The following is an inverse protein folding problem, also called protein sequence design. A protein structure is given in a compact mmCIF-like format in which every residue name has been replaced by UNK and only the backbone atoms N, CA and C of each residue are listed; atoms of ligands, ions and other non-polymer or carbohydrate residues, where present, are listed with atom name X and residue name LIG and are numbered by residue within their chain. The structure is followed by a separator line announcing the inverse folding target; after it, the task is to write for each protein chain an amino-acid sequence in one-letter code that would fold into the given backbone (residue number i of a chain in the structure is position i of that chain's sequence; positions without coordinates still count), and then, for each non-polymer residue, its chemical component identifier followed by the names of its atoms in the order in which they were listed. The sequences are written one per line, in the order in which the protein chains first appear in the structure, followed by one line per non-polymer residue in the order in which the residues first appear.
data_IF_471260823102
#
_entry.id   IF_471260823102
#
_cell.length_a   1.000
_cell.length_b   1.000
_cell.length_c   1.000
_cell.angle_alpha   90.00
_cell.angle_beta   90.00
_cell.angle_gamma   90.00
#
_symmetry.space_group_name_H-M   'P 1'
#
loop_
_entity.id
_entity.type
_entity.pdbx_description
1 polymer ?
#
# COMPACT_ATOMS: atom_id res chain seq x y z
N UNK A 1 16.05 56.08 -3.62
CA UNK A 1 15.03 56.47 -4.51
C UNK A 1 14.08 55.71 -4.80
N UNK A 2 12.92 55.50 -4.45
CA UNK A 2 11.56 55.27 -4.99
C UNK A 2 11.35 54.20 -5.68
N UNK A 3 10.57 53.16 -5.08
CA UNK A 3 8.96 52.38 -5.39
C UNK A 3 8.31 53.08 -5.97
N UNK A 4 8.08 53.03 -7.45
CA UNK A 4 6.76 53.40 -7.80
C UNK A 4 6.05 53.60 -9.84
N UNK A 5 7.41 53.24 -10.22
CA UNK A 5 7.52 53.18 -12.05
C UNK A 5 8.03 51.33 -12.65
N UNK A 6 7.67 50.29 -12.53
CA UNK A 6 7.82 49.59 -12.91
C UNK A 6 6.61 48.51 -12.71
N UNK A 7 5.78 48.81 -12.79
CA UNK A 7 4.63 47.90 -12.70
C UNK A 7 3.66 48.74 -13.88
N UNK A 8 3.60 48.39 -14.98
CA UNK A 8 2.45 49.16 -16.09
C UNK A 8 3.64 49.29 -17.41
N UNK A 9 3.68 48.03 -18.81
CA UNK A 9 4.63 47.89 -19.94
C UNK A 9 5.05 46.41 -19.29
N UNK A 10 3.92 45.58 -19.18
CA UNK A 10 3.61 44.83 -20.48
C UNK A 10 2.51 43.39 -19.66
N UNK A 11 1.10 43.92 -19.54
CA UNK A 11 0.34 43.50 -19.63
C UNK A 11 0.26 43.16 -20.72
N UNK A 12 -0.54 41.75 -21.08
CA UNK A 12 -1.13 41.61 -22.54
C UNK A 12 -0.14 40.77 -23.88
N UNK A 13 0.23 39.31 -23.72
CA UNK A 13 -0.14 38.54 -24.85
C UNK A 13 -0.80 37.40 -24.04
N UNK A 14 -1.92 37.57 -23.90
CA UNK A 14 -3.08 36.00 -23.58
C UNK A 14 -3.49 35.23 -24.41
N UNK A 15 -2.86 34.07 -24.47
CA UNK A 15 -3.71 32.86 -24.65
C UNK A 15 -3.39 31.58 -25.58
N UNK A 16 -3.46 30.43 -24.54
CA UNK A 16 -3.96 29.15 -25.05
C UNK A 16 -1.90 28.25 -25.27
N UNK A 17 -1.64 27.40 -23.96
CA UNK A 17 -1.38 26.03 -24.54
C UNK A 17 -2.07 25.46 -23.08
N UNK A 18 -2.85 25.28 -22.71
CA UNK A 18 -3.29 24.39 -21.98
C UNK A 18 -2.63 22.82 -21.50
N UNK A 19 -1.53 22.97 -20.32
CA UNK A 19 -1.38 21.78 -19.34
C UNK A 19 -1.57 21.98 -18.18
N UNK A 20 -2.31 21.11 -17.72
CA UNK A 20 -2.40 21.03 -16.39
C UNK A 20 -1.46 20.16 -16.11
N UNK A 21 -0.76 21.35 -15.49
CA UNK A 21 0.22 20.11 -14.36
C UNK A 21 -0.27 20.12 -13.23
N UNK A 22 -0.78 18.70 -13.74
CA UNK A 22 -1.16 17.51 -12.38
C UNK A 22 -0.21 17.81 -11.22
N UNK A 23 -0.67 18.78 -10.35
CA UNK A 23 0.26 18.83 -8.53
C UNK A 23 0.75 17.45 -8.14
N UNK A 24 1.59 16.71 -9.16
CA UNK A 24 2.23 15.21 -8.14
C UNK A 24 2.06 15.27 -6.62
N UNK A 25 1.36 14.22 -5.47
CA UNK A 25 0.80 14.39 -4.59
C UNK A 25 2.03 13.97 -4.38
N UNK A 26 2.16 14.33 -2.96
CA UNK A 26 3.39 13.67 -1.70
C UNK A 26 3.67 12.25 -1.92
N UNK A 27 2.87 11.73 -2.15
CA UNK A 27 3.07 9.77 -2.94
C UNK A 27 3.47 9.42 -4.02
N UNK A 28 2.79 10.11 -4.78
CA UNK A 28 3.72 10.41 -6.25
C UNK A 28 4.96 10.62 -6.39
N UNK A 29 5.03 12.13 -5.56
CA UNK A 29 6.33 12.54 -5.61
C UNK A 29 7.32 11.37 -4.91
N UNK A 30 7.00 11.05 -3.11
CA UNK A 30 7.97 9.88 -3.00
C UNK A 30 8.40 8.67 -3.71
N UNK A 31 7.19 8.01 -4.57
CA UNK A 31 7.80 7.16 -5.22
C UNK A 31 9.45 7.71 -6.86
N UNK A 32 9.39 9.07 -6.79
CA UNK A 32 10.07 9.55 -7.71
C UNK A 32 11.33 9.60 -7.20
N UNK A 33 11.38 10.15 -5.80
CA UNK A 33 12.41 10.12 -4.49
C UNK A 33 13.02 8.98 -4.42
N UNK A 34 12.84 7.99 -5.23
CA UNK A 34 13.46 6.24 -4.44
C UNK A 34 14.66 7.02 -5.33
N UNK A 35 16.23 6.00 -4.78
CA UNK A 35 16.31 5.65 -3.38
C UNK A 35 16.07 6.85 -1.96
N UNK A 36 16.51 7.46 -2.35
CA UNK A 36 16.92 9.04 -1.74
C UNK A 36 15.71 9.55 -0.68
N UNK A 37 15.13 8.32 0.38
CA UNK A 37 14.26 8.62 1.68
C UNK A 37 14.51 8.64 2.64
N UNK A 38 14.18 10.10 2.93
CA UNK A 38 15.26 10.61 4.27
C UNK A 38 14.51 10.74 5.48
N UNK A 39 12.86 9.97 5.30
CA UNK A 39 12.02 10.28 6.44
C UNK A 39 11.01 9.28 6.04
N UNK A 40 10.02 8.77 6.76
CA UNK A 40 8.68 8.38 6.65
C UNK A 40 8.11 9.18 6.24
N UNK A 41 6.78 9.38 5.14
CA UNK A 41 6.30 9.60 4.84
C UNK A 41 4.89 10.52 6.00
N UNK A 42 4.77 11.95 5.61
CA UNK A 42 3.64 11.98 6.68
C UNK A 42 2.33 11.94 5.92
N UNK A 43 1.66 10.91 6.85
CA UNK A 43 0.58 10.36 6.73
C UNK A 43 -0.92 9.93 7.70
N UNK A 44 -2.08 9.84 7.45
CA UNK A 44 -3.31 9.82 8.52
C UNK A 44 -3.04 8.40 9.11
N UNK A 45 -3.50 8.41 10.01
CA UNK A 45 -3.62 7.25 11.14
C UNK A 45 -4.53 6.35 10.28
N UNK A 46 -4.36 4.99 10.23
CA UNK A 46 -5.02 3.92 9.28
C UNK A 46 -6.17 3.75 10.31
N UNK A 47 -7.40 4.45 9.40
CA UNK A 47 -8.76 3.82 9.91
C UNK A 47 -9.56 3.05 8.54
N UNK A 48 -10.80 1.89 9.09
CA UNK A 48 -11.41 1.42 7.51
C UNK A 48 -10.14 0.43 7.16
N UNK A 49 -10.17 -0.06 5.68
CA UNK A 49 -9.91 0.13 4.81
C UNK A 49 -9.10 0.27 3.74
N UNK A 50 -8.29 0.49 2.97
CA UNK A 50 -7.86 1.33 1.96
C UNK A 50 -8.65 1.06 0.82
N UNK A 51 -8.98 2.05 0.55
CA UNK A 51 -10.18 1.93 -1.16
C UNK A 51 -9.12 1.71 -1.91
N UNK A 52 -9.66 1.29 -2.85
CA UNK A 52 -8.93 1.29 -4.22
C UNK A 52 -9.94 2.20 -5.30
N UNK A 53 -9.35 1.97 -6.58
CA UNK A 53 -9.98 2.33 -7.83
C UNK A 53 -11.25 1.63 -8.01
N UNK A 54 -12.08 1.54 -8.61
CA UNK A 54 -12.81 0.43 -9.07
C UNK A 54 -12.65 -0.25 -10.49
N UNK A 55 -11.87 0.17 -10.96
CA UNK A 55 -11.21 -0.83 -11.87
C UNK A 55 -10.20 -1.78 -11.39
N UNK A 56 -9.88 -1.68 -10.28
CA UNK A 56 -8.99 -2.72 -9.84
C UNK A 56 -9.94 -3.79 -9.25
N UNK A 57 -10.93 -3.57 -8.91
CA UNK A 57 -11.89 -4.97 -8.57
C UNK A 57 -11.89 -6.04 -9.31
N UNK A 58 -11.92 -7.26 -8.61
CA UNK A 58 -11.59 -8.75 -9.42
C UNK A 58 -10.79 -9.15 -8.67
N UNK A 59 -9.98 -10.21 -9.58
CA UNK A 59 -9.24 -11.28 -9.25
C UNK A 59 -8.10 -11.19 -10.00
N UNK A 60 -7.34 -10.96 -9.23
CA UNK A 60 -5.50 -10.85 -10.42
C UNK A 60 -4.86 -11.94 -9.67
N UNK A 61 -3.77 -12.00 -10.96
CA UNK A 61 -2.91 -13.05 -11.25
C UNK A 61 -1.54 -11.69 -11.00
N UNK A 62 -0.86 -11.81 -9.66
CA UNK A 62 0.42 -10.57 -9.57
C UNK A 62 1.29 -11.54 -10.54
N UNK A 63 2.29 -11.09 -11.27
CA UNK A 63 4.12 -11.11 -10.84
C UNK A 63 4.26 -9.90 -10.30
N UNK A 64 4.82 -10.53 -9.33
CA UNK A 64 6.32 -9.60 -8.94
C UNK A 64 7.66 -9.71 -8.65
N UNK A 65 8.29 -8.90 -9.51
CA UNK A 65 9.92 -9.13 -9.73
C UNK A 65 10.50 -8.28 -8.52
N UNK A 66 11.59 -8.54 -8.35
CA UNK A 66 12.34 -7.46 -7.12
C UNK A 66 13.84 -7.02 -8.38
N UNK A 67 13.15 -5.66 -8.13
CA UNK A 67 14.42 -5.13 -9.51
C UNK A 67 15.90 -4.59 -8.93
N UNK A 68 15.36 -3.73 -7.51
CA UNK A 68 16.02 -3.04 -6.88
C UNK A 68 16.18 -3.32 -5.57
N UNK A 69 17.81 -3.32 -4.91
CA UNK A 69 17.75 -3.19 -3.54
C UNK A 69 18.90 -2.32 -2.84
N UNK A 70 18.44 -1.89 -1.98
CA UNK A 70 19.04 -0.21 -1.47
C UNK A 70 19.44 -0.33 0.22
N UNK A 71 20.62 -0.41 0.34
CA UNK A 71 20.67 -0.04 1.66
C UNK A 71 21.39 1.25 2.03
N UNK A 72 20.50 2.13 2.41
CA UNK A 72 20.69 3.85 2.23
C UNK A 72 22.01 4.07 3.06
N UNK A 73 21.89 3.71 4.73
CA UNK A 73 22.84 3.63 5.05
C UNK A 73 24.00 2.15 5.14
N UNK A 74 24.69 1.76 4.72
CA UNK A 74 25.13 0.41 4.50
C UNK A 74 25.86 -0.18 5.85
N UNK A 75 26.12 0.46 7.10
CA UNK A 75 26.48 0.27 8.34
C UNK A 75 25.32 -0.10 8.87
N UNK A 76 24.32 0.40 8.53
CA UNK A 76 23.03 -0.18 9.77
C UNK A 76 22.22 -0.92 8.36
N UNK A 77 22.22 -2.18 8.09
CA UNK A 77 21.51 -2.99 7.47
C UNK A 77 20.82 -3.79 8.21
N UNK A 78 19.28 -4.65 7.98
CA UNK A 78 19.06 -5.41 8.59
C UNK A 78 19.49 -7.17 8.19
N UNK A 79 19.51 -8.54 8.89
CA UNK A 79 19.85 -9.23 8.86
C UNK A 79 19.35 -9.79 7.48
N UNK A 80 18.09 -9.69 7.14
CA UNK A 80 17.64 -9.85 5.55
C UNK A 80 17.49 -9.35 4.54
N UNK A 81 18.59 -7.83 4.71
CA UNK A 81 18.92 -7.72 3.65
C UNK A 81 19.85 -8.05 2.63
N UNK A 82 21.04 -8.78 3.01
CA UNK A 82 21.92 -9.61 2.69
C UNK A 82 20.88 -11.24 1.93
N UNK A 83 20.45 -11.79 2.96
CA UNK A 83 19.48 -12.97 2.46
C UNK A 83 18.66 -12.32 0.86
N UNK A 84 17.94 -11.46 1.28
CA UNK A 84 16.67 -11.13 -0.14
C UNK A 84 17.61 -11.36 -1.25
N UNK A 85 18.99 -10.66 -1.31
CA UNK A 85 19.69 -10.76 -3.46
C UNK A 85 19.12 -11.63 -3.66
N UNK A 86 18.98 -13.16 -3.19
CA UNK A 86 18.79 -14.47 -4.18
C UNK A 86 17.06 -14.05 -4.84
N UNK A 87 16.25 -13.44 -4.66
CA UNK A 87 15.24 -12.73 -5.02
C UNK A 87 15.37 -11.80 -5.79
N UNK A 88 16.44 -10.91 -6.59
CA UNK A 88 16.80 -10.21 -7.30
C UNK A 88 17.03 -10.29 -8.79
N UNK A 89 15.43 -10.28 -9.60
CA UNK A 89 15.40 -10.60 -10.74
C UNK A 89 14.11 -11.44 -10.61
N UNK A 90 14.65 -12.51 -9.64
CA UNK A 90 13.27 -13.39 -9.27
C UNK A 90 12.18 -13.19 -9.55
N UNK A 91 10.81 -13.48 -10.86
CA UNK A 91 9.70 -13.40 -11.00
C UNK A 91 8.93 -13.99 -9.63
N UNK A 92 8.27 -14.02 -8.99
CA UNK A 92 7.27 -14.12 -8.01
C UNK A 92 5.50 -14.23 -8.23
N UNK A 93 4.57 -15.01 -8.71
CA UNK A 93 3.51 -15.34 -9.15
C UNK A 93 3.00 -15.72 -8.44
N UNK A 94 1.69 -14.83 -7.57
CA UNK A 94 0.57 -15.05 -7.13
C UNK A 94 -0.85 -14.46 -7.51
N UNK A 95 -1.84 -14.99 -6.63
CA UNK A 95 -3.23 -14.48 -6.67
C UNK A 95 -3.62 -13.54 -5.66
N UNK A 96 -4.25 -11.76 -5.94
CA UNK A 96 -5.40 -11.39 -5.47
C UNK A 96 -6.35 -11.04 -5.70
N UNK A 97 -7.28 -10.64 -4.79
CA UNK A 97 -8.62 -9.94 -5.14
C UNK A 97 -8.67 -8.84 -4.05
N UNK A 98 -9.53 -8.72 -4.84
CA UNK A 98 -10.43 -7.18 -4.74
C UNK A 98 -11.79 -7.27 -4.98
N UNK A 99 -12.59 -6.79 -3.45
CA UNK A 99 -13.86 -6.59 -3.58
C UNK A 99 -14.96 -5.42 -2.91
N UNK A 100 -16.02 -5.95 -3.76
CA UNK A 100 -16.61 -4.20 -2.66
C UNK A 100 -16.85 -4.70 -1.44
N UNK A 101 -16.45 -3.72 -0.80
CA UNK A 101 -16.79 -3.85 0.77
C UNK A 101 -18.27 -4.01 1.34
N UNK A 102 -19.16 -4.32 1.69
CA UNK A 102 -20.32 -3.74 2.61
C UNK A 102 -19.76 -3.15 3.41
N UNK A 103 -20.76 -1.87 3.50
CA UNK A 103 -20.73 -0.70 4.55
C UNK A 103 -20.61 -1.65 6.10
N UNK A 104 -19.57 -1.75 6.75
CA UNK A 104 -20.20 -1.70 8.21
C UNK A 104 -21.20 -1.51 8.69
N UNK A 105 -21.90 -2.27 9.18
CA UNK A 105 -23.10 -1.78 9.90
C UNK A 105 -22.69 -1.63 10.94
N UNK A 106 -22.61 -0.62 12.02
CA UNK A 106 -22.34 -0.29 13.43
C UNK A 106 -23.52 -0.59 14.19
N UNK A 107 -23.92 -2.06 14.79
CA UNK A 107 -24.75 -2.16 16.04
C UNK A 107 -24.92 -1.42 16.61
N UNK A 108 -26.28 -0.64 16.59
CA UNK A 108 -26.33 1.06 17.49
C UNK A 108 -26.45 -0.14 19.39
N UNK A 109 -25.52 0.36 19.68
CA UNK A 109 -25.60 0.06 20.86
C UNK A 109 -26.06 1.35 21.69
N UNK A 110 -27.43 0.48 22.21
CA UNK A 110 -28.51 1.07 22.77
C UNK A 110 -28.05 1.85 24.34
N UNK A 111 -27.78 2.79 24.50
CA UNK A 111 -27.40 3.16 25.75
C UNK A 111 -28.80 4.08 26.25
N UNK A 112 -28.76 3.92 27.75
CA UNK A 112 -30.21 4.16 28.55
C UNK A 112 -29.68 5.48 29.25
N UNK A 113 -29.53 6.43 28.24
CA UNK A 113 -29.48 8.29 28.53
C UNK A 113 -29.97 8.68 27.33
N UNK A 114 -31.11 9.57 27.61
CA UNK A 114 -31.57 10.28 26.55
C UNK A 114 -30.18 11.56 26.14
N UNK A 115 -29.46 11.31 25.79
CA UNK A 115 -28.97 12.52 24.27
C UNK A 115 -28.36 11.73 23.15
N UNK A 116 -29.67 12.06 22.20
CA UNK A 116 -29.78 12.07 20.99
C UNK A 116 -28.75 13.32 20.22
N UNK A 117 -27.72 12.65 20.24
CA UNK A 117 -27.08 13.02 19.38
C UNK A 117 -26.92 13.20 17.64
N UNK A 118 -27.86 13.49 16.91
CA UNK A 118 -27.76 13.70 15.95
C UNK A 118 -26.38 14.02 14.71
N UNK A 119 -25.79 13.19 15.12
CA UNK A 119 -24.71 12.87 14.21
C UNK A 119 -25.50 13.22 12.56
N UNK A 120 -25.30 14.19 12.18
CA UNK A 120 -26.00 14.58 10.50
C UNK A 120 -25.16 13.49 9.66
N UNK A 121 -25.84 12.12 9.43
CA UNK A 121 -24.60 11.58 8.45
C UNK A 121 -24.88 12.16 7.22
N UNK A 122 -24.36 13.14 6.72
CA UNK A 122 -23.92 13.67 5.28
C UNK A 122 -23.30 12.38 4.65
N UNK A 123 -24.11 11.19 4.77
CA UNK A 123 -23.33 10.33 3.66
C UNK A 123 -24.35 9.96 2.50
N UNK A 124 -23.62 11.49 1.97
CA UNK A 124 -24.31 11.30 0.46
C UNK A 124 -22.90 10.42 -0.55
N UNK A 125 -23.71 9.27 -1.09
CA UNK A 125 -22.86 8.46 -1.89
C UNK A 125 -22.84 7.46 -1.28
N UNK A 126 -23.66 6.25 -1.93
CA UNK A 126 -23.44 4.85 -1.34
C UNK A 126 -22.19 4.68 -2.50
N UNK A 127 -21.14 4.80 -2.52
CA UNK A 127 -20.00 4.33 -3.58
C UNK A 127 -19.43 3.26 -2.45
N UNK A 128 -20.11 2.19 -3.69
CA UNK A 128 -19.35 0.78 -2.84
C UNK A 128 -17.81 0.99 -3.21
N UNK A 129 -17.13 0.46 -1.61
CA UNK A 129 -16.04 0.90 -1.96
C UNK A 129 -14.77 -0.47 -1.99
N UNK A 130 -14.03 -0.18 -3.22
CA UNK A 130 -13.19 -1.55 -3.72
C UNK A 130 -12.12 -1.42 -2.18
N UNK A 131 -12.17 -2.80 -2.01
CA UNK A 131 -11.31 -2.93 -0.93
C UNK A 131 -10.49 -4.60 -1.13
N UNK A 132 -8.82 -4.56 -0.17
CA UNK A 132 -8.46 -5.95 -0.53
C UNK A 132 -8.88 -6.82 0.00
N UNK A 133 -9.16 -8.12 -0.46
CA UNK A 133 -9.29 -9.05 0.72
C UNK A 133 -7.73 -9.27 1.56
N UNK A 134 -7.55 -8.99 2.51
CA UNK A 134 -6.17 -9.19 3.14
C UNK A 134 -5.91 -10.25 3.81
N UNK A 135 -6.97 -11.26 3.96
CA UNK A 135 -6.45 -12.68 4.49
C UNK A 135 -5.96 -13.63 3.45
N UNK A 136 -6.97 -13.34 2.16
CA UNK A 136 -6.71 -14.37 0.74
C UNK A 136 -5.50 -13.58 0.26
N UNK A 137 -5.27 -12.16 0.13
CA UNK A 137 -4.16 -11.64 -0.34
C UNK A 137 -2.68 -12.25 0.24
N UNK A 138 -2.96 -11.67 1.59
CA UNK A 138 -1.91 -12.15 2.75
C UNK A 138 -1.36 -13.45 2.56
N UNK A 139 -2.26 -14.12 2.49
CA UNK A 139 -2.03 -15.98 2.33
C UNK A 139 -1.23 -16.31 0.95
N UNK A 140 -1.81 -15.75 -0.15
CA UNK A 140 -1.27 -16.07 -1.28
C UNK A 140 0.33 -15.52 -1.38
N UNK A 141 0.25 -14.50 -0.78
CA UNK A 141 1.78 -13.49 -1.05
C UNK A 141 3.08 -14.32 -0.63
N UNK A 142 2.07 -14.75 1.22
CA UNK A 142 3.00 -15.31 1.82
C UNK A 142 3.36 -16.36 1.70
N UNK A 143 2.33 -17.65 0.90
CA UNK A 143 3.19 -18.83 0.70
C UNK A 143 3.79 -19.05 -0.76
N UNK A 144 3.92 -17.46 -1.41
CA UNK A 144 3.91 -17.68 -2.76
C UNK A 144 5.90 -17.33 -2.68
N UNK A 145 6.45 -16.61 -1.18
CA UNK A 145 7.50 -16.30 -1.00
C UNK A 145 8.01 -17.14 0.08
N UNK A 146 7.22 -18.01 1.03
CA UNK A 146 7.86 -18.32 2.02
C UNK A 146 7.74 -20.35 1.83
N UNK A 147 6.97 -20.57 0.74
CA UNK A 147 6.62 -22.04 0.37
C UNK A 147 4.84 -22.00 1.16
N UNK A 148 4.24 -23.33 0.16
CA UNK A 148 2.84 -23.23 1.09
C UNK A 148 2.60 -23.79 2.03
N UNK A 149 4.35 -25.00 2.13
CA UNK A 149 3.86 -25.91 3.26
C UNK A 149 4.32 -25.05 4.94
N UNK A 150 5.03 -23.74 4.43
CA UNK A 150 5.36 -23.05 5.99
C UNK A 150 4.52 -21.65 6.31
N UNK A 151 3.68 -22.01 5.47
CA UNK A 151 2.27 -20.91 5.93
C UNK A 151 0.74 -21.39 6.15
N UNK A 152 0.17 -21.83 7.55
CA UNK A 152 -0.32 -22.34 7.44
C UNK A 152 -1.59 -21.39 7.11
N UNK A 153 -1.96 -20.29 8.11
CA UNK A 153 -3.30 -19.79 7.41
C UNK A 153 -2.91 -17.90 7.62
N UNK A 154 -3.54 -17.21 7.16
CA UNK A 154 -3.91 -15.67 7.55
C UNK A 154 -5.30 -15.18 7.71
N UNK A 155 -5.65 -14.80 8.98
CA UNK A 155 -6.63 -14.16 9.60
C UNK A 155 -6.67 -12.89 9.77
N UNK A 156 -7.52 -11.92 9.48
CA UNK A 156 -7.92 -11.14 9.76
C UNK A 156 -9.20 -10.49 11.18
N UNK A 157 -8.46 -9.59 11.86
CA UNK A 157 -9.18 -9.21 13.01
C UNK A 157 -10.64 -8.80 12.82
N UNK A 158 -11.69 -9.58 13.05
CA UNK A 158 -13.24 -9.22 12.58
C UNK A 158 -13.70 -7.67 13.15
N UNK A 159 -13.05 -7.33 14.26
CA UNK A 159 -13.35 -6.30 15.09
C UNK A 159 -12.46 -4.89 14.38
N UNK A 160 -11.12 -5.39 13.38
CA UNK A 160 -9.95 -4.08 13.18
C UNK A 160 -9.44 -5.08 11.99
N UNK A 161 -10.03 -4.52 10.60
CA UNK A 161 -9.33 -4.53 9.50
C UNK A 161 -7.67 -4.82 9.28
N UNK A 162 -7.09 -3.84 10.14
CA UNK A 162 -6.01 -3.36 9.85
C UNK A 162 -5.08 -4.19 10.55
N UNK A 163 -5.63 -5.24 11.09
CA UNK A 163 -4.82 -6.28 11.99
C UNK A 163 -4.87 -7.59 11.56
N UNK A 164 -3.63 -8.34 11.19
CA UNK A 164 -3.67 -9.64 10.65
C UNK A 164 -2.74 -10.43 10.90
N UNK A 165 -2.94 -11.65 11.19
CA UNK A 165 -2.07 -12.68 12.02
C UNK A 165 -1.54 -14.02 11.23
N UNK A 166 -0.97 -13.68 10.76
CA UNK A 166 -0.22 -14.72 9.51
C UNK A 166 0.40 -16.23 10.40
N UNK A 167 -0.19 -17.34 10.80
CA UNK A 167 0.27 -18.34 11.49
C UNK A 167 1.23 -19.41 10.51
N UNK A 168 2.52 -19.97 11.02
CA UNK A 168 3.56 -20.62 10.26
C UNK A 168 3.26 -21.91 10.99
N UNK A 169 3.83 -22.84 10.52
CA UNK A 169 4.04 -24.74 10.09
C UNK A 169 4.50 -24.95 11.91
N UNK A 170 5.29 -23.74 12.53
CA UNK A 170 6.17 -23.88 13.74
C UNK A 170 6.18 -23.33 15.23
N UNK A 171 4.54 -23.13 15.04
CA UNK A 171 3.71 -22.27 15.79
C UNK A 171 4.58 -20.88 16.12
N UNK A 172 4.75 -20.39 14.99
CA UNK A 172 5.16 -19.13 14.77
C UNK A 172 4.08 -18.25 14.56
N UNK A 173 4.14 -17.35 14.70
CA UNK A 173 3.34 -16.05 14.07
C UNK A 173 3.45 -14.79 13.85
N UNK A 174 3.25 -14.24 13.07
CA UNK A 174 3.44 -12.53 12.67
C UNK A 174 1.91 -12.02 12.91
N UNK A 175 1.87 -10.97 13.69
CA UNK A 175 0.88 -9.86 13.86
C UNK A 175 1.44 -9.10 13.36
N UNK A 176 0.62 -8.29 11.97
CA UNK A 176 0.83 -7.21 10.93
C UNK A 176 -0.30 -6.31 11.18
N UNK A 177 0.35 -5.06 12.16
CA UNK A 177 -1.25 -3.88 12.02
C UNK A 177 -0.60 -2.64 11.09
N UNK A 178 -1.51 -1.98 10.21
CA UNK A 178 -1.72 -1.12 9.52
C UNK A 178 -1.87 0.08 10.67
N UNK A 179 -0.65 0.94 10.75
CA UNK A 179 -0.96 2.12 12.13
C UNK A 179 -1.33 3.72 10.68
N UNK A 180 -0.45 3.65 9.40
CA UNK A 180 -0.90 4.66 8.69
C UNK A 180 -0.63 4.33 7.44
N UNK A 181 -1.51 5.28 6.42
CA UNK A 181 -1.76 4.91 5.27
C UNK A 181 -2.20 6.52 4.46
N UNK A 182 -2.11 6.32 3.36
CA UNK A 182 -2.68 7.47 1.89
C UNK A 182 -2.51 6.63 0.82
N UNK A 183 -3.33 7.44 0.09
CA UNK A 183 -4.12 7.07 -1.14
C UNK A 183 -4.36 8.31 -2.09
N UNK A 184 -3.75 8.49 -3.35
CA UNK A 184 -3.57 9.54 -4.26
C UNK A 184 -4.57 8.88 -5.63
N UNK A 185 -5.36 9.63 -6.54
CA UNK A 185 -5.23 9.19 -7.73
C UNK A 185 -5.08 10.47 -8.44
N UNK A 186 -3.72 10.31 -8.98
CA UNK A 186 -3.05 11.18 -10.00
C UNK A 186 -3.55 11.49 -11.46
N UNK A 187 -4.37 10.22 -12.14
CA UNK A 187 -4.96 10.50 -13.13
C UNK A 187 -5.95 9.48 -13.22
N UNK A 188 -7.18 9.27 -13.80
CA UNK A 188 -8.07 8.03 -14.44
C UNK A 188 -7.86 6.53 -13.67
N UNK A 189 -6.46 6.62 -14.72
CA UNK A 189 -6.02 5.23 -14.36
C UNK A 189 -5.22 5.07 -13.78
N UNK A 190 -4.33 6.20 -12.64
CA UNK A 190 -3.12 5.74 -12.06
C UNK A 190 -3.73 6.10 -10.34
N UNK A 191 -3.05 5.06 -9.79
CA UNK A 191 -3.23 5.06 -8.27
C UNK A 191 -2.06 5.05 -7.73
N UNK A 192 -1.86 5.88 -6.47
CA UNK A 192 -0.72 5.62 -5.57
C UNK A 192 -0.91 5.51 -4.32
N UNK A 193 -0.61 4.09 -3.52
CA UNK A 193 -0.82 4.19 -2.25
C UNK A 193 0.08 4.00 -1.35
N UNK A 194 0.07 4.47 0.08
CA UNK A 194 0.87 4.06 1.19
C UNK A 194 0.76 3.58 2.70
N UNK A 195 1.29 2.16 2.60
CA UNK A 195 0.84 1.93 4.54
C UNK A 195 1.67 1.10 4.85
N UNK A 196 2.38 2.49 6.31
CA UNK A 196 2.97 1.37 7.21
C UNK A 196 2.27 0.09 8.06
N UNK A 197 3.23 -0.05 8.53
CA UNK A 197 2.81 -1.53 9.07
C UNK A 197 3.77 -1.78 10.38
N UNK A 198 3.14 -2.20 11.32
CA UNK A 198 3.95 -2.83 12.82
C UNK A 198 4.11 -4.06 12.55
N UNK A 199 5.11 -4.79 12.46
CA UNK A 199 5.20 -6.39 12.29
C UNK A 199 5.82 -6.36 13.83
N UNK A 200 5.17 -7.34 14.44
CA UNK A 200 5.68 -8.44 15.88
C UNK A 200 5.54 -9.61 15.28
N UNK A 201 6.76 -10.79 15.05
CA UNK A 201 7.40 -11.53 14.89
C UNK A 201 7.42 -12.60 16.05
N UNK A 202 6.93 -13.58 16.62
CA UNK A 202 6.69 -14.04 17.38
C UNK A 202 6.79 -15.20 17.25
N UNK A 203 8.44 -15.87 17.87
CA UNK A 203 8.52 -17.15 17.83
C UNK A 203 8.57 -17.86 19.24
N UNK A 204 9.18 -18.99 19.38
CA UNK A 204 8.80 -19.78 21.00
C UNK A 204 9.27 -18.95 22.29
N UNK A 205 10.71 -18.53 21.67
CA UNK A 205 11.49 -17.84 22.46
C UNK A 205 11.97 -16.56 22.20
N UNK A 206 11.63 -16.14 21.15
CA UNK A 206 12.02 -14.39 20.98
C UNK A 206 10.53 -13.67 20.10
N UNK A 207 10.81 -12.23 20.83
CA UNK A 207 9.66 -11.07 19.18
C UNK A 207 10.96 -10.33 18.98
N UNK A 208 9.89 -10.35 17.71
CA UNK A 208 10.82 -9.21 17.20
C UNK A 208 10.31 -8.18 16.75
N UNK A 209 10.48 -6.70 16.87
CA UNK A 209 9.34 -5.88 15.86
C UNK A 209 10.01 -5.33 14.64
N UNK A 210 9.35 -5.03 13.80
CA UNK A 210 9.81 -4.16 12.88
C UNK A 210 8.50 -2.89 12.74
N UNK A 211 9.23 -2.11 11.43
CA UNK A 211 8.04 -0.99 10.99
C UNK A 211 8.24 -1.58 9.26
N UNK A 212 7.27 -1.11 8.52
CA UNK A 212 7.66 -1.81 7.12
C UNK A 212 6.47 -0.69 6.82
N UNK A 213 6.86 -0.01 5.58
CA UNK A 213 6.20 1.04 4.76
C UNK A 213 6.51 0.44 3.19
N UNK A 214 4.63 0.03 2.71
CA UNK A 214 5.13 -0.24 1.16
C UNK A 214 4.49 1.17 0.34
N UNK A 215 4.70 2.06 -0.63
CA UNK A 215 4.33 2.41 -1.10
C UNK A 215 3.90 1.79 -2.66
N UNK A 216 2.84 2.02 -3.58
CA UNK A 216 2.86 1.08 -4.71
C UNK A 216 2.09 2.26 -5.63
N UNK A 217 2.64 2.58 -6.58
CA UNK A 217 2.32 3.50 -7.68
C UNK A 217 1.63 2.61 -8.80
N UNK A 218 0.21 2.34 -8.99
CA UNK A 218 -0.39 1.52 -9.86
C UNK A 218 -0.64 2.21 -11.26
N UNK A 219 -0.68 1.50 -12.42
CA UNK A 219 -1.21 2.13 -13.43
C UNK A 219 -2.18 1.00 -14.56
N UNK A 220 -3.41 1.34 -14.95
CA UNK A 220 -4.70 0.68 -15.23
C UNK A 220 -4.10 0.64 -16.76
N UNK A 221 -4.20 -0.80 -17.97
CA UNK A 221 -4.31 -0.43 -19.01
C UNK A 221 -5.80 -0.63 -19.59
N UNK A 222 -6.94 0.28 -19.51
CA UNK A 222 -8.20 -0.12 -20.01
C UNK A 222 -7.81 -0.86 -21.43
N UNK A 223 -9.41 -1.60 -21.40
CA UNK A 223 -9.18 -2.41 -22.98
C UNK A 223 -9.87 -1.41 -23.74
N UNK A 224 -9.17 -1.90 -25.08
CA UNK A 224 -9.71 -0.52 -26.41
C UNK A 224 -10.82 -0.81 -27.12
N UNK A 225 -11.17 -1.97 -26.80
CA UNK A 225 -13.07 -2.56 -27.47
C UNK A 225 -13.90 -2.05 -26.12
N UNK A 226 -13.56 -2.30 -24.87
CA UNK A 226 -14.59 -2.04 -24.12
C UNK A 226 -14.09 -1.05 -22.66
N UNK A 227 -14.12 -0.10 -22.76
CA UNK A 227 -13.32 1.05 -22.04
C UNK A 227 -13.45 0.69 -20.55
N UNK A 228 -15.05 0.06 -20.23
CA UNK A 228 -14.86 -0.23 -18.32
C UNK A 228 -14.23 -1.02 -17.84
N UNK A 229 -13.03 -2.08 -18.83
CA UNK A 229 -12.48 -3.25 -18.58
C UNK A 229 -10.72 -2.79 -18.30
N UNK A 230 -10.50 -3.43 -17.57
CA UNK A 230 -9.02 -3.72 -17.74
C UNK A 230 -8.17 -4.72 -18.24
N UNK A 231 -6.92 -4.66 -19.07
CA UNK A 231 -6.33 -5.36 -19.57
C UNK A 231 -5.69 -6.18 -19.06
N UNK A 232 -4.85 -5.28 -18.09
CA UNK A 232 -4.02 -5.22 -17.06
C UNK A 232 -3.67 -4.25 -16.35
N UNK A 233 -3.10 -4.23 -15.50
CA UNK A 233 -2.50 -2.97 -14.43
C UNK A 233 -0.53 -3.35 -13.85
N UNK A 234 -0.21 -2.32 -14.28
CA UNK A 234 1.33 -2.27 -13.77
C UNK A 234 1.77 -1.46 -12.95
N UNK A 235 2.52 -2.13 -11.75
CA UNK A 235 2.97 -1.29 -10.82
C UNK A 235 4.24 -0.95 -10.23
N UNK A 236 4.61 0.07 -9.71
CA UNK A 236 5.58 0.36 -9.17
C UNK A 236 5.64 0.42 -7.61
N UNK A 237 6.44 -0.75 -7.25
CA UNK A 237 6.12 -0.92 -5.99
C UNK A 237 7.39 -1.05 -4.91
N UNK A 238 7.47 -0.26 -3.45
CA UNK A 238 8.45 0.21 -2.84
C UNK A 238 8.38 -0.18 -1.43
N UNK A 239 8.99 -0.77 -1.07
CA UNK A 239 8.94 -1.31 0.54
C UNK A 239 10.45 -1.03 0.94
N UNK A 240 10.04 -0.19 2.04
CA UNK A 240 10.85 0.39 3.21
C UNK A 240 10.87 -0.19 4.54
N UNK A 241 12.36 -1.00 5.08
CA UNK A 241 12.29 -1.27 6.70
C UNK A 241 13.16 -0.33 7.15
N UNK A 242 12.03 0.28 8.47
CA UNK A 242 12.58 0.91 9.30
C UNK A 242 12.64 0.31 10.66
N UNK A 243 14.00 0.42 11.45
CA UNK A 243 14.25 -0.27 12.40
C UNK A 243 13.34 0.31 13.99
N UNK A 244 13.07 -0.92 14.84
CA UNK A 244 11.88 -0.12 15.79
C UNK A 244 13.03 -0.29 16.66
N UNK A 245 12.46 0.67 18.24
CA UNK A 245 13.17 0.91 19.12
C UNK A 245 13.46 0.04 19.86
N UNK A 246 13.64 -1.41 19.47
CA UNK A 246 13.89 -2.66 20.17
C UNK A 246 15.54 -2.76 19.14
N UNK A 247 15.73 -2.53 17.89
CA UNK A 247 17.10 -2.55 17.66
C UNK A 247 18.26 -1.63 18.10
N UNK A 248 19.54 -2.34 18.05
CA UNK A 248 20.64 -1.66 18.84
C UNK A 248 21.23 -0.11 18.05
N UNK A 249 20.75 -0.74 16.74
CA UNK A 249 21.06 0.86 15.86
C UNK A 249 20.33 1.78 15.47
N UNK A 250 19.07 1.22 16.60
CA UNK A 250 17.43 2.23 16.23
C UNK A 250 17.91 3.60 15.82
N UNK A 251 18.76 4.41 16.74
CA UNK A 251 19.24 5.88 16.87
C UNK A 251 20.08 6.25 16.13
N UNK A 252 20.91 5.09 15.25
CA UNK A 252 21.47 5.18 14.57
C UNK A 252 21.22 5.66 13.05
N UNK A 253 20.13 4.83 12.43
CA UNK A 253 18.62 4.94 11.57
C UNK A 253 18.51 6.67 11.78
N UNK A 254 18.61 7.06 12.14
CA UNK A 254 17.34 8.66 12.60
C UNK A 254 16.72 8.59 11.71
N UNK A 255 15.46 7.87 11.65
CA UNK A 255 14.15 7.09 11.27
C UNK A 255 14.00 7.37 9.31
N UNK A 256 15.08 7.10 9.22
CA UNK A 256 15.53 6.72 7.79
C UNK A 256 15.33 5.44 7.90
N UNK A 257 14.67 4.86 6.76
CA UNK A 257 14.73 3.22 5.97
C UNK A 257 16.46 2.83 5.73
N UNK A 258 16.23 1.73 6.65
CA UNK A 258 17.66 0.66 6.32
C UNK A 258 17.84 0.29 5.15
N UNK A 259 16.92 -0.45 4.72
CA UNK A 259 16.77 -1.10 3.27
C UNK A 259 15.61 -0.87 2.47
N UNK A 260 15.59 -0.50 1.32
CA UNK A 260 14.65 -0.10 0.69
C UNK A 260 14.98 -1.37 -0.61
N UNK A 261 13.40 -1.58 -0.88
CA UNK A 261 13.30 -2.84 -2.15
C UNK A 261 12.22 -2.60 -3.07
N UNK A 262 12.62 -2.42 -4.40
CA UNK A 262 12.03 -1.70 -5.45
C UNK A 262 11.63 -3.04 -6.26
N UNK A 263 10.32 -3.34 -6.63
CA UNK A 263 9.28 -4.47 -7.34
C UNK A 263 8.61 -3.58 -8.51
N UNK A 264 8.97 -4.60 -9.33
CA UNK A 264 8.02 -4.02 -10.90
C UNK A 264 6.93 -5.00 -10.58
N UNK A 265 5.29 -4.88 -10.49
CA UNK A 265 4.32 -5.58 -10.60
C UNK A 265 3.80 -5.61 -12.19
N UNK A 266 3.33 -6.54 -12.18
CA UNK A 266 2.45 -6.94 -13.46
C UNK A 266 0.65 -7.71 -12.71
N UNK A 267 -0.35 -7.14 -13.23
CA UNK A 267 -1.34 -7.86 -12.50
C UNK A 267 -2.43 -8.19 -13.89
N UNK A 268 -2.72 -9.29 -14.41
CA UNK A 268 -3.16 -10.15 -15.22
C UNK A 268 -4.70 -10.12 -14.47
N UNK A 269 -6.28 -9.72 -15.07
CA UNK A 269 -7.60 -10.56 -14.81
C UNK A 269 -7.38 -12.13 -14.91
N UNK A 270 -7.86 -12.41 -13.96
CA UNK A 270 -7.96 -14.03 -13.74
C UNK A 270 -9.69 -13.99 -14.56
N UNK A 271 -9.86 -14.62 -15.69
CA UNK A 271 -11.26 -15.10 -16.25
C UNK A 271 -11.55 -16.24 -15.67
N UNK A 272 -12.33 -15.89 -14.85
CA UNK A 272 -13.10 -17.52 -14.44
C UNK A 272 -14.18 -17.88 -15.49
N UNK A 273 -13.60 -18.64 -16.49
CA UNK A 273 -13.70 -19.25 -17.06
C UNK A 273 -13.22 -20.77 -17.52
N UNK A 274 -13.33 -21.53 -16.94
CA UNK A 274 -13.27 -22.88 -16.78
C UNK A 274 -13.32 -23.66 -15.72
N UNK A 275 -14.21 -23.94 -15.40
CA UNK A 275 -14.89 -24.82 -14.06
C UNK A 275 -15.80 -25.81 -14.49
N UNK A 276 -16.48 -26.22 -15.76
CA UNK A 276 -17.35 -27.10 -15.94
C UNK A 276 -16.95 -27.96 -16.85
N UNK A 277 -16.52 -28.80 -16.57
CA UNK A 277 -16.53 -30.28 -17.19
C UNK A 277 -17.06 -31.32 -16.13
#
# INVERSE_FOLDING_TARGET
MKFRRLIIICLFFVLFLSGNSAIAGQLTQRVLEFPNWESKPILKEAEGDLIYPEWMAGEWQVTSTLVKMVAPNPEVVTPGFKQNRQYLDQPITFNVRFYQAKPYSFINVNLPFPQTLNIQNNSTQNQENIVGDRAFNGLNIAQAILGEKAVLSVKVDPKNPNKQITFFNNDNQLLSTVTRRGSETPSLNQFVSTEIFQQIFQGETSIYLNEVETTTAYTAKFNQQDPEKVDEVTANQITAIYLSPQDPDYFKAQNQPVSLYRYQLKLLPINSKSSTE
#
